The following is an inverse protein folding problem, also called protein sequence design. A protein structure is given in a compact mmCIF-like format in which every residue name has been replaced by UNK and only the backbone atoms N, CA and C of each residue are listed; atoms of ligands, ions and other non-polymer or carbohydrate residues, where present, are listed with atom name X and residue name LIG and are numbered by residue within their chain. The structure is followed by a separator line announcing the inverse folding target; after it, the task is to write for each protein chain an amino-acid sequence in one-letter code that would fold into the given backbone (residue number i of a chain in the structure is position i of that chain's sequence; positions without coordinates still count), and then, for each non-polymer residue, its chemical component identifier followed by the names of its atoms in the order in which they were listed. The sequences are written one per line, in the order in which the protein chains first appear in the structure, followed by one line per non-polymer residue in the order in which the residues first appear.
data_IF_756569542553
#
_entry.id   IF_756569542553
#
_cell.length_a   1.000
_cell.length_b   1.000
_cell.length_c   1.000
_cell.angle_alpha   90.00
_cell.angle_beta   90.00
_cell.angle_gamma   90.00
#
_symmetry.space_group_name_H-M   'P 1'
#
loop_
_entity.id
_entity.type
_entity.pdbx_description
1 polymer ?
#
# COMPACT_ATOMS: atom_id res chain seq x y z
N UNK A 1 -44.91 -6.66 31.10
CA UNK A 1 -44.20 -6.00 31.83
C UNK A 1 -42.85 -6.58 31.95
N UNK A 2 -41.74 -5.82 31.33
CA UNK A 2 -39.93 -6.60 31.04
C UNK A 2 -39.79 -7.00 32.38
N UNK A 3 -38.28 -7.84 32.05
CA UNK A 3 -37.06 -7.84 31.51
C UNK A 3 -36.27 -9.11 31.37
N UNK A 4 -35.43 -9.17 30.92
CA UNK A 4 -34.39 -10.57 30.53
C UNK A 4 -33.29 -10.13 31.34
N UNK A 5 -32.68 -10.86 31.99
CA UNK A 5 -31.13 -10.58 32.57
C UNK A 5 -30.10 -11.16 31.82
N UNK A 6 -29.15 -10.69 31.21
CA UNK A 6 -28.13 -11.36 30.57
C UNK A 6 -26.83 -11.17 31.36
N UNK A 7 -26.37 -12.00 31.98
CA UNK A 7 -25.05 -11.76 32.08
C UNK A 7 -23.93 -12.91 31.65
N UNK A 8 -23.41 -12.27 30.60
CA UNK A 8 -22.22 -12.77 29.89
C UNK A 8 -21.30 -11.68 30.33
N UNK A 9 -20.58 -11.63 31.53
CA UNK A 9 -19.68 -11.20 31.82
C UNK A 9 -17.98 -11.44 31.42
N UNK A 10 -17.61 -10.88 30.50
CA UNK A 10 -16.23 -11.31 29.70
C UNK A 10 -15.47 -10.42 30.62
N UNK A 11 -14.22 -11.09 31.49
CA UNK A 11 -13.57 -10.22 32.06
C UNK A 11 -12.77 -8.99 30.69
N UNK A 12 -12.48 -7.68 31.51
CA UNK A 12 -11.70 -6.56 30.40
C UNK A 12 -10.20 -7.56 29.96
N UNK A 13 -9.93 -7.30 29.08
CA UNK A 13 -8.70 -7.64 28.48
C UNK A 13 -7.52 -6.74 28.98
N UNK A 14 -6.62 -7.83 29.84
CA UNK A 14 -5.26 -7.15 30.47
C UNK A 14 -4.32 -6.23 29.76
N UNK A 15 -4.08 -5.28 30.69
CA UNK A 15 -2.76 -4.83 29.43
C UNK A 15 -1.68 -5.00 29.46
N UNK A 16 -1.03 -6.54 29.26
CA UNK A 16 -0.50 -7.97 28.83
C UNK A 16 -1.06 -8.52 27.34
N UNK A 17 -2.35 -8.54 27.42
CA UNK A 17 -3.26 -9.28 26.21
C UNK A 17 -2.87 -8.39 25.05
N UNK A 18 -3.02 -6.78 25.58
CA UNK A 18 -3.35 -5.79 24.35
C UNK A 18 -1.96 -5.63 23.79
N UNK A 19 -0.74 -5.95 24.94
CA UNK A 19 0.85 -6.07 23.99
C UNK A 19 1.12 -6.75 23.06
N UNK A 20 0.52 -8.30 23.65
CA UNK A 20 0.91 -9.33 22.89
C UNK A 20 0.19 -9.16 21.42
N UNK A 21 -1.02 -8.92 21.66
CA UNK A 21 -2.11 -8.32 20.20
C UNK A 21 -1.72 -7.58 19.42
N UNK A 22 -1.02 -6.40 19.87
CA UNK A 22 -0.47 -5.39 19.14
C UNK A 22 1.01 -6.07 18.25
N UNK A 23 2.21 -6.77 19.49
CA UNK A 23 3.16 -7.19 18.51
C UNK A 23 3.37 -8.22 17.72
N UNK A 24 1.78 -9.21 17.77
CA UNK A 24 1.87 -10.41 16.73
C UNK A 24 1.27 -9.25 15.16
N UNK A 25 0.52 -8.64 15.71
CA UNK A 25 0.30 -7.70 14.78
C UNK A 25 0.92 -6.80 13.97
N UNK A 26 2.37 -6.31 14.72
CA UNK A 26 2.94 -5.79 13.92
C UNK A 26 3.99 -6.51 12.96
N UNK A 27 3.82 -7.65 13.18
CA UNK A 27 4.76 -8.97 12.49
C UNK A 27 4.03 -9.07 10.83
N UNK A 28 2.53 -8.76 11.34
CA UNK A 28 1.79 -9.34 9.93
C UNK A 28 1.65 -8.05 8.88
N UNK A 29 2.09 -6.89 9.94
CA UNK A 29 2.32 -5.66 8.56
C UNK A 29 3.57 -5.53 7.54
N UNK A 30 4.55 -5.62 8.58
CA UNK A 30 6.14 -6.12 7.90
C UNK A 30 6.11 -6.76 6.74
N UNK A 31 5.40 -8.19 7.06
CA UNK A 31 5.18 -9.23 5.72
C UNK A 31 4.31 -8.88 4.80
N UNK A 32 2.96 -7.88 4.91
CA UNK A 32 2.40 -7.57 3.93
C UNK A 32 2.91 -6.02 3.22
N UNK A 33 3.58 -5.20 3.88
CA UNK A 33 4.51 -4.91 2.86
C UNK A 33 5.67 -4.89 2.28
N UNK A 34 6.25 -6.50 2.85
CA UNK A 34 7.60 -7.12 2.20
C UNK A 34 6.51 -7.29 0.94
N UNK A 35 5.35 -7.74 0.89
CA UNK A 35 4.46 -8.54 -0.28
C UNK A 35 4.64 -7.74 -1.27
N UNK A 36 3.93 -5.81 -0.64
CA UNK A 36 3.77 -4.93 -1.43
C UNK A 36 4.85 -5.09 -2.11
N UNK A 37 6.09 -4.66 -1.22
CA UNK A 37 7.64 -4.74 -2.27
C UNK A 37 7.51 -5.95 -3.30
N UNK A 38 7.70 -6.75 -3.20
CA UNK A 38 7.67 -8.26 -3.87
C UNK A 38 7.30 -7.49 -5.24
N UNK A 39 8.18 -7.44 -6.24
CA UNK A 39 7.79 -6.23 -7.63
C UNK A 39 7.37 -7.52 -8.44
N UNK A 40 6.11 -7.59 -8.98
CA UNK A 40 5.59 -8.53 -10.05
C UNK A 40 4.86 -7.95 -10.76
N UNK A 41 5.96 -8.02 -12.47
CA UNK A 41 5.14 -7.53 -13.35
C UNK A 41 3.84 -7.01 -13.38
N UNK A 42 3.31 -6.31 -14.01
CA UNK A 42 1.45 -6.44 -14.57
C UNK A 42 1.37 -7.33 -14.97
N UNK A 43 -0.20 -7.63 -14.98
CA UNK A 43 -0.44 -9.18 -16.19
C UNK A 43 -0.02 -8.13 -17.52
N UNK A 44 0.21 -9.25 -18.26
CA UNK A 44 0.83 -9.14 -19.57
C UNK A 44 1.80 -7.79 -20.19
N UNK A 45 2.31 -7.41 -18.52
CA UNK A 45 3.57 -6.70 -18.69
C UNK A 45 5.02 -7.25 -19.62
N UNK A 46 5.43 -6.56 -20.37
CA UNK A 46 6.42 -7.05 -20.81
C UNK A 46 7.87 -6.24 -21.51
N UNK A 47 9.00 -6.37 -20.38
CA UNK A 47 9.48 -5.19 -20.83
C UNK A 47 10.73 -5.42 -21.88
N UNK A 48 10.66 -5.98 -22.05
CA UNK A 48 11.37 -6.63 -23.47
C UNK A 48 10.98 -6.46 -24.76
N UNK A 49 9.10 -5.57 -24.87
CA UNK A 49 8.97 -5.47 -25.66
C UNK A 49 9.47 -4.90 -26.99
N UNK A 50 9.65 -5.11 -28.06
CA UNK A 50 10.68 -4.21 -29.22
C UNK A 50 9.78 -2.91 -29.63
N UNK A 51 8.52 -2.99 -29.75
CA UNK A 51 7.75 -1.85 -30.00
C UNK A 51 7.25 -0.40 -28.65
N UNK A 52 8.06 0.40 -29.67
CA UNK A 52 8.29 1.79 -28.87
C UNK A 52 6.23 1.95 -28.38
N UNK A 53 5.60 1.83 -29.04
CA UNK A 53 3.92 2.12 -28.75
C UNK A 53 3.69 1.23 -27.32
N UNK A 54 4.25 0.02 -26.97
CA UNK A 54 4.13 -0.81 -26.01
C UNK A 54 4.37 -0.15 -24.96
N UNK A 55 6.07 0.19 -24.99
CA UNK A 55 6.36 0.82 -24.11
C UNK A 55 6.11 2.39 -23.37
N UNK A 56 5.73 2.81 -24.29
CA UNK A 56 5.24 4.35 -24.22
C UNK A 56 3.02 4.05 -23.17
N UNK A 57 3.08 3.37 -23.74
CA UNK A 57 1.73 2.77 -23.23
C UNK A 57 1.61 2.51 -21.70
N UNK A 58 2.57 1.35 -21.12
CA UNK A 58 3.28 1.15 -20.13
C UNK A 58 3.31 2.46 -19.22
N UNK A 59 4.35 2.94 -19.99
CA UNK A 59 4.63 4.25 -19.14
C UNK A 59 3.39 4.77 -18.69
N UNK A 60 2.34 5.38 -19.18
CA UNK A 60 1.32 5.76 -19.05
C UNK A 60 0.57 4.72 -17.75
N UNK A 61 0.51 3.85 -17.94
CA UNK A 61 -0.10 3.27 -17.01
C UNK A 61 0.44 3.64 -15.94
N UNK A 62 1.51 3.10 -15.43
CA UNK A 62 2.63 3.62 -14.66
C UNK A 62 2.54 4.64 -14.07
N UNK A 63 2.22 5.57 -14.49
CA UNK A 63 2.46 6.89 -14.30
C UNK A 63 0.56 7.36 -13.74
N UNK A 64 -0.37 6.83 -14.02
CA UNK A 64 -1.30 6.79 -13.41
C UNK A 64 -1.90 6.17 -12.20
N UNK A 65 -1.18 4.77 -12.02
CA UNK A 65 -1.02 3.90 -10.65
C UNK A 65 -0.01 4.92 -9.82
N UNK A 66 0.95 5.28 -10.13
CA UNK A 66 1.77 5.81 -9.09
C UNK A 66 0.68 7.57 -8.47
N UNK A 67 0.24 7.86 -9.66
CA UNK A 67 -0.70 9.22 -9.39
C UNK A 67 -1.72 9.21 -8.26
N UNK A 68 -2.00 7.87 -8.79
CA UNK A 68 -3.45 7.35 -7.49
C UNK A 68 -2.93 6.98 -6.71
N UNK A 69 -1.51 5.98 -6.01
CA UNK A 69 -1.24 6.00 -4.97
C UNK A 69 -0.70 7.40 -4.39
N UNK A 70 -0.13 8.54 -4.69
CA UNK A 70 -0.01 9.46 -4.29
C UNK A 70 -0.71 10.67 -3.39
N UNK A 71 -2.17 10.47 -4.45
CA UNK A 71 -3.43 10.94 -3.99
C UNK A 71 -4.07 10.20 -2.48
N UNK A 72 -3.81 8.76 -2.44
CA UNK A 72 -4.54 8.03 -1.45
C UNK A 72 -3.49 7.97 -0.29
N UNK A 73 -2.22 8.50 -0.50
CA UNK A 73 -1.26 8.96 0.88
C UNK A 73 -1.41 10.28 1.27
N UNK A 74 -1.50 11.28 0.06
CA UNK A 74 -1.68 12.57 1.05
C UNK A 74 -3.26 12.64 1.54
N UNK A 75 -4.08 12.14 1.08
CA UNK A 75 -5.71 12.29 1.53
C UNK A 75 -5.65 11.00 2.96
N UNK A 76 -4.81 10.00 3.08
CA UNK A 76 -4.75 9.42 4.24
C UNK A 76 -3.59 10.39 5.60
N UNK A 77 -2.94 11.16 4.88
CA UNK A 77 -2.10 12.06 5.74
C UNK A 77 -3.14 13.00 6.26
N UNK A 78 -3.69 13.50 5.85
CA UNK A 78 -5.02 14.80 5.91
C UNK A 78 -5.96 14.36 7.23
N UNK A 79 -6.62 12.77 6.78
CA UNK A 79 -8.12 12.16 7.48
C UNK A 79 -6.69 11.54 9.07
N UNK A 80 -5.54 11.48 8.99
CA UNK A 80 -4.93 10.87 9.92
C UNK A 80 -4.59 12.25 10.69
N UNK A 81 -4.57 13.52 10.26
CA UNK A 81 -4.70 14.49 11.27
C UNK A 81 -6.03 14.97 12.03
N UNK A 82 -6.85 14.15 11.45
CA UNK A 82 -8.19 14.91 11.84
C UNK A 82 -8.97 13.84 13.20
N UNK A 83 -8.25 12.86 13.39
CA UNK A 83 -9.09 11.79 14.08
C UNK A 83 -8.53 11.56 15.52
N UNK A 84 -8.40 11.14 16.34
CA UNK A 84 -8.40 11.01 17.42
C UNK A 84 -6.66 10.20 18.06
N UNK A 85 -6.56 10.30 18.56
CA UNK A 85 -4.73 9.66 19.27
C UNK A 85 -5.19 8.16 18.90
N UNK A 86 -5.82 7.57 19.34
CA UNK A 86 -5.69 5.74 19.75
C UNK A 86 -6.25 5.22 17.97
N UNK A 87 -7.14 6.07 17.32
CA UNK A 87 -7.07 6.10 15.92
C UNK A 87 -6.80 6.23 14.87
N UNK A 88 -5.75 7.22 15.16
CA UNK A 88 -4.75 7.36 14.29
C UNK A 88 -3.36 6.80 14.14
N UNK A 89 -3.13 5.86 14.97
CA UNK A 89 -1.99 5.34 15.66
C UNK A 89 -2.15 3.26 14.94
N UNK A 90 -3.43 3.63 15.02
CA UNK A 90 -4.61 2.31 13.99
C UNK A 90 -4.15 2.37 12.86
N UNK A 91 -5.04 2.80 12.34
CA UNK A 91 -4.86 3.38 10.51
C UNK A 91 -3.65 3.92 10.25
N UNK A 92 -3.24 5.09 10.85
CA UNK A 92 -2.38 5.46 9.91
C UNK A 92 -1.03 4.64 9.97
N UNK A 93 -0.45 3.84 10.51
CA UNK A 93 0.78 2.96 10.57
C UNK A 93 0.85 2.28 9.31
N UNK A 94 -0.54 1.06 9.24
CA UNK A 94 -0.83 0.01 8.17
C UNK A 94 -1.14 0.82 6.30
N UNK A 95 -1.85 1.39 6.76
CA UNK A 95 -2.23 1.63 5.03
C UNK A 95 -1.30 3.06 4.89
N UNK A 96 -0.61 3.49 5.70
CA UNK A 96 0.68 4.23 5.09
C UNK A 96 1.72 4.03 4.47
N UNK A 97 2.08 2.62 5.26
CA UNK A 97 3.14 2.08 5.19
C UNK A 97 3.07 0.78 3.83
N UNK A 98 2.02 0.38 3.44
CA UNK A 98 1.82 -0.15 2.82
C UNK A 98 1.47 0.62 1.20
N UNK A 99 1.12 1.77 0.79
CA UNK A 99 0.89 2.94 0.17
C UNK A 99 2.66 2.90 -0.10
N UNK A 100 2.79 3.42 0.56
CA UNK A 100 4.25 4.16 0.58
C UNK A 100 5.13 3.08 -0.36
N UNK A 101 4.93 1.65 0.55
CA UNK A 101 5.77 0.57 -0.32
C UNK A 101 5.28 0.46 -1.68
N UNK A 102 4.13 0.33 -2.29
CA UNK A 102 3.14 0.38 -2.93
C UNK A 102 4.01 1.42 -4.37
N UNK A 103 3.91 2.55 -3.90
CA UNK A 103 4.35 3.78 -4.35
C UNK A 103 5.46 3.94 -4.98
N UNK A 104 6.55 2.87 -3.97
CA UNK A 104 8.02 3.34 -4.52
C UNK A 104 8.24 1.99 -5.54
N UNK A 105 7.74 1.50 -5.27
CA UNK A 105 7.46 0.06 -6.16
C UNK A 105 7.35 0.54 -8.08
N UNK A 106 6.21 1.37 -7.74
CA UNK A 106 5.74 1.76 -9.13
C UNK A 106 6.31 3.10 -9.72
N UNK A 107 7.09 3.61 -8.97
CA UNK A 107 8.31 4.68 -9.16
C UNK A 107 9.11 3.97 -9.88
N UNK A 108 9.82 2.92 -9.65
CA UNK A 108 10.94 2.59 -9.70
C UNK A 108 10.92 1.87 -11.21
N UNK A 109 9.71 0.71 -11.07
CA UNK A 109 9.12 0.18 -12.55
C UNK A 109 8.79 1.54 -13.27
N UNK A 110 8.21 2.68 -13.38
CA UNK A 110 8.25 3.54 -13.81
C UNK A 110 9.29 4.21 -15.03
N UNK A 111 10.57 4.03 -14.24
CA UNK A 111 12.03 4.64 -14.38
C UNK A 111 12.64 4.00 -15.59
N UNK A 112 11.79 2.35 -15.34
CA UNK A 112 12.89 1.43 -16.12
C UNK A 112 11.70 1.65 -17.84
N UNK A 113 10.41 1.47 -17.79
CA UNK A 113 9.63 2.10 -18.62
C UNK A 113 10.37 3.20 -19.35
N UNK A 114 10.25 4.22 -18.61
CA UNK A 114 10.99 5.93 -19.31
C UNK A 114 12.41 5.50 -19.75
N UNK A 115 13.17 4.67 -18.95
CA UNK A 115 14.88 4.13 -19.64
C UNK A 115 14.51 3.56 -21.29
N UNK A 116 13.45 2.47 -21.14
CA UNK A 116 12.84 1.61 -22.34
C UNK A 116 12.52 2.25 -23.31
N UNK A 117 11.92 3.13 -23.30
CA UNK A 117 11.22 4.13 -24.18
C UNK A 117 12.37 5.11 -24.70
N UNK A 118 13.41 5.57 -23.98
CA UNK A 118 14.67 6.09 -24.51
C UNK A 118 15.45 5.37 -25.48
N UNK A 119 15.18 4.14 -25.03
CA UNK A 119 16.19 2.97 -25.92
C UNK A 119 15.49 2.82 -27.38
N UNK A 120 14.51 2.82 -27.00
CA UNK A 120 13.82 2.06 -28.72
C UNK A 120 13.54 3.39 -29.01
N UNK A 121 13.43 4.68 -28.95
CA UNK A 121 13.30 5.95 -29.52
C UNK A 121 14.98 6.06 -30.30
N UNK A 122 15.97 5.76 -29.74
CA UNK A 122 17.67 5.96 -30.39
C UNK A 122 17.76 5.46 -31.29
N UNK A 123 16.98 4.11 -31.53
CA UNK A 123 16.99 3.04 -32.08
C UNK A 123 15.63 2.44 -33.62
N UNK A 124 15.22 3.70 -33.48
CA UNK A 124 14.19 3.57 -34.64
C UNK A 124 14.88 4.83 -35.74
#
# INVERSE_FOLDING_TARGET
MHDTDVEGGGSPPTGDDLKEHHAHRFSHYEEAAKLAMVAHPLPGEDIDTPYLDDAQMWLGVYRELLAFKETLLRDTGHALGTISAPGREEVGKTDKVILDAEARRFRQRLSLWERRCEELATKS
#
